data_IF_002108989209
#
_entry.id   IF_002108989209
#
_cell.length_a   1.000
_cell.length_b   1.000
_cell.length_c   1.000
_cell.angle_alpha   90.00
_cell.angle_beta   90.00
_cell.angle_gamma   90.00
#
_symmetry.space_group_name_H-M   'P 1'
#
loop_
_entity.id
_entity.type
_entity.pdbx_description
1 polymer ?
#
# COMPACT_ATOMS: atom_id res chain seq x y z
N UNK A 1 -7.04 13.75 -10.50
CA UNK A 1 -7.29 12.72 -9.18
C UNK A 1 -8.31 11.32 -9.92
N UNK A 2 -8.16 10.34 -9.95
CA UNK A 2 -8.80 9.14 -10.45
C UNK A 2 -10.51 9.01 -9.60
N UNK A 3 -11.26 8.62 -10.07
CA UNK A 3 -12.64 8.58 -9.44
C UNK A 3 -13.01 7.22 -9.93
N UNK A 4 -13.01 6.25 -9.45
CA UNK A 4 -13.40 4.82 -9.63
C UNK A 4 -14.92 4.81 -8.81
N UNK A 5 -15.27 4.02 -8.91
CA UNK A 5 -16.62 3.56 -8.51
C UNK A 5 -16.60 2.71 -7.55
N UNK A 6 -17.08 2.98 -5.91
CA UNK A 6 -17.03 1.76 -5.06
C UNK A 6 -16.97 0.61 -5.47
N UNK A 7 -17.56 0.02 -6.38
CA UNK A 7 -17.52 -1.22 -6.64
C UNK A 7 -16.01 -1.91 -7.43
N UNK A 8 -15.84 -0.78 -8.25
CA UNK A 8 -14.32 -0.86 -9.23
C UNK A 8 -13.20 -1.01 -7.83
N UNK A 9 -13.52 0.21 -7.29
CA UNK A 9 -11.70 -0.18 -5.73
C UNK A 9 -12.03 -1.43 -5.68
N UNK A 10 -13.39 -1.68 -4.83
CA UNK A 10 -13.28 -2.92 -4.22
C UNK A 10 -12.78 -3.92 -4.87
N UNK A 11 -12.96 -3.92 -6.35
CA UNK A 11 -12.58 -5.00 -7.32
C UNK A 11 -10.89 -4.63 -7.30
N UNK A 12 -10.62 -3.82 -7.63
CA UNK A 12 -9.13 -3.36 -7.84
C UNK A 12 -8.39 -3.97 -6.61
N UNK A 13 -9.63 -3.16 -4.80
CA UNK A 13 -8.75 -3.73 -4.00
C UNK A 13 -8.67 -5.45 -3.81
N UNK A 14 -9.39 -6.51 -4.03
CA UNK A 14 -9.50 -7.62 -4.42
C UNK A 14 -8.02 -8.48 -4.90
N UNK A 15 -8.04 -7.67 -6.61
CA UNK A 15 -6.62 -8.32 -7.19
C UNK A 15 -5.61 -7.69 -6.60
N UNK A 16 -5.43 -6.63 -5.86
CA UNK A 16 -3.89 -6.15 -5.00
C UNK A 16 -4.20 -6.99 -4.07
N UNK A 17 -4.80 -7.58 -3.23
CA UNK A 17 -5.18 -8.52 -2.39
C UNK A 17 -4.41 -10.01 -3.27
N UNK A 18 -5.02 -10.34 -4.14
CA UNK A 18 -4.76 -12.37 -4.53
C UNK A 18 -3.26 -11.67 -5.45
N UNK A 19 -2.55 -10.72 -5.65
CA UNK A 19 -1.22 -10.21 -6.58
C UNK A 19 -0.37 -10.15 -5.02
N UNK A 20 -0.70 -9.80 -4.22
CA UNK A 20 0.45 -9.59 -2.92
C UNK A 20 0.55 -11.34 -2.38
N UNK A 21 -0.73 -11.94 -2.28
CA UNK A 21 -1.10 -12.94 -1.85
C UNK A 21 0.08 -14.34 -2.42
N UNK A 22 -0.15 -14.25 -3.87
CA UNK A 22 0.58 -14.99 -4.80
C UNK A 22 2.14 -14.59 -4.82
N UNK A 23 2.33 -13.10 -4.90
CA UNK A 23 4.00 -13.07 -4.24
C UNK A 23 4.46 -13.60 -3.41
N UNK A 24 3.47 -13.56 -2.22
CA UNK A 24 4.03 -13.76 -0.84
C UNK A 24 4.36 -15.53 -0.62
N UNK A 25 3.70 -16.40 -1.52
CA UNK A 25 3.51 -17.64 -1.57
C UNK A 25 4.65 -17.88 -2.60
N UNK A 26 4.85 -17.38 -3.37
CA UNK A 26 6.08 -17.61 -4.28
C UNK A 26 7.23 -17.81 -3.34
N UNK A 27 7.84 -17.46 -3.02
CA UNK A 27 9.40 -17.90 -1.67
C UNK A 27 9.99 -16.87 -2.16
N UNK A 28 9.78 -15.78 -3.02
CA UNK A 28 10.66 -14.70 -4.11
C UNK A 28 10.98 -13.53 -2.45
N UNK A 29 9.99 -13.72 -1.58
CA UNK A 29 10.48 -12.98 -0.70
C UNK A 29 11.79 -13.35 0.18
N UNK A 30 11.95 -14.58 0.49
CA UNK A 30 13.27 -15.35 0.68
C UNK A 30 14.71 -14.87 0.03
N UNK A 31 14.58 -14.63 -1.48
CA UNK A 31 15.93 -14.20 -2.09
C UNK A 31 16.91 -13.35 -2.00
N UNK A 32 16.63 -12.74 -0.65
CA UNK A 32 17.22 -11.44 -0.39
C UNK A 32 17.19 -10.21 -1.26
N UNK A 33 15.55 -9.92 -2.43
CA UNK A 33 15.73 -9.32 -3.41
C UNK A 33 14.84 -8.40 -2.36
N UNK A 34 15.19 -6.75 -3.26
CA UNK A 34 14.17 -5.51 -3.04
C UNK A 34 13.00 -5.78 -3.71
N UNK A 35 12.55 -6.13 -5.08
CA UNK A 35 11.74 -6.06 -5.93
C UNK A 35 10.64 -6.48 -5.22
N UNK A 36 10.31 -7.41 -4.28
CA UNK A 36 8.82 -8.21 -4.24
C UNK A 36 8.56 -7.26 -2.93
N UNK A 37 9.55 -6.73 -2.09
CA UNK A 37 8.96 -6.14 -1.03
C UNK A 37 8.75 -4.97 -1.26
N UNK A 38 9.14 -3.95 -2.01
CA UNK A 38 8.45 -2.45 -2.55
C UNK A 38 7.06 -3.00 -3.52
N UNK A 39 7.44 -3.92 -4.28
CA UNK A 39 5.61 -4.47 -4.77
C UNK A 39 4.91 -4.45 -4.28
N UNK A 40 4.88 -4.98 -2.64
CA UNK A 40 3.99 -5.60 -1.64
C UNK A 40 3.79 -3.78 -0.64
N UNK A 41 4.72 -3.53 -0.76
CA UNK A 41 4.27 -2.44 0.18
C UNK A 41 4.24 -1.23 -0.88
N UNK A 42 4.13 -1.03 -2.32
CA UNK A 42 3.23 -0.23 -3.32
C UNK A 42 1.89 -0.78 -3.35
N UNK A 43 1.59 -2.13 -3.41
CA UNK A 43 0.12 -2.51 -3.23
C UNK A 43 -0.43 -1.98 -1.92
N UNK A 44 0.22 -2.11 -0.49
CA UNK A 44 -0.20 -1.56 0.45
C UNK A 44 -0.32 -0.27 0.61
N UNK A 45 0.48 0.88 -0.18
CA UNK A 45 0.26 1.98 -0.38
C UNK A 45 -1.44 2.19 -1.09
N UNK A 46 -1.08 1.59 -2.49
CA UNK A 46 -2.45 1.81 -3.22
C UNK A 46 -3.66 1.91 -2.24
N UNK A 47 -4.04 0.22 -1.45
CA UNK A 47 -4.60 -0.28 -1.07
C UNK A 47 -5.64 0.55 0.19
N UNK A 48 -4.29 1.01 0.70
CA UNK A 48 -4.23 2.05 1.81
C UNK A 48 -5.03 3.51 1.68
N UNK A 49 -4.34 4.31 0.51
CA UNK A 49 -5.15 5.56 -0.14
C UNK A 49 -6.66 5.05 -0.43
N UNK A 50 -6.91 3.99 -1.33
CA UNK A 50 -8.20 3.81 -1.37
C UNK A 50 -8.81 3.69 -0.49
N UNK A 51 -8.63 3.09 0.45
CA UNK A 51 -9.71 2.91 1.69
C UNK A 51 -9.76 4.43 2.84
N UNK A 52 -8.56 5.11 2.77
CA UNK A 52 -8.69 6.51 3.23
C UNK A 52 -9.41 7.21 2.43
N UNK A 53 -9.57 7.33 1.43
CA UNK A 53 -10.45 8.22 0.63
C UNK A 53 -11.79 8.06 0.12
N UNK A 54 -11.99 6.67 0.14
CA UNK A 54 -13.61 6.19 -0.16
C UNK A 54 -14.19 5.55 0.84
N UNK A 55 -13.62 4.77 1.63
CA UNK A 55 -14.66 3.72 2.72
C UNK A 55 -14.58 4.29 4.13
N UNK A 56 -13.32 5.34 4.15
CA UNK A 56 -13.40 6.22 5.21
C UNK A 56 -14.08 7.57 5.04
N UNK A 57 -14.84 7.50 3.85
CA UNK A 57 -15.13 9.13 2.97
C UNK A 57 -14.25 10.73 3.14
N UNK A 58 -12.83 10.23 3.25
CA UNK A 58 -11.82 11.49 3.76
C UNK A 58 -11.74 12.14 2.61
N UNK A 59 -12.53 11.35 1.31
CA UNK A 59 -12.40 12.49 0.47
C UNK A 59 -13.30 13.57 0.22
N UNK A 60 -14.22 13.88 1.17
CA UNK A 60 -15.09 14.86 1.57
C UNK A 60 -14.74 16.10 2.84
N UNK A 61 -13.78 15.40 4.12
CA UNK A 61 -13.09 15.60 4.71
C UNK A 61 -12.42 16.61 4.67
N UNK A 62 -12.17 17.70 5.96
CA UNK A 62 -11.28 18.57 5.87
C UNK A 62 -9.51 18.17 5.43
N UNK A 63 -9.25 18.94 4.93
CA UNK A 63 -7.54 18.78 4.13
C UNK A 63 -6.61 18.03 5.47
N UNK A 64 -6.93 18.91 6.04
CA UNK A 64 -5.85 18.40 7.45
C UNK A 64 -5.90 17.13 7.89
N UNK A 65 -7.08 16.50 8.14
CA UNK A 65 -6.94 14.78 8.15
C UNK A 65 -6.44 14.43 7.23
N UNK A 66 -7.56 14.27 5.99
CA UNK A 66 -7.08 13.36 4.80
C UNK A 66 -5.33 13.53 4.28
N UNK A 67 -4.88 14.47 4.73
CA UNK A 67 -3.22 14.83 4.34
C UNK A 67 -2.54 14.12 5.58
N UNK A 68 -3.19 14.16 7.01
CA UNK A 68 -2.05 13.27 8.12
C UNK A 68 -2.67 11.78 8.04
N UNK A 69 -3.35 11.60 7.64
CA UNK A 69 -3.35 10.25 7.46
C UNK A 69 -2.74 9.26 5.79
N UNK A 70 -2.67 10.05 5.03
CA UNK A 70 -1.86 9.46 3.73
C UNK A 70 -0.64 10.03 4.07
N UNK A 71 0.20 10.75 4.54
CA UNK A 71 1.31 11.48 5.40
C UNK A 71 1.76 10.03 6.53
N UNK A 72 1.36 9.85 7.00
CA UNK A 72 1.19 8.63 8.07
C UNK A 72 1.38 7.64 7.42
N UNK A 73 0.61 6.88 6.59
CA UNK A 73 0.54 5.70 5.80
C UNK A 73 1.87 5.69 5.05
N UNK A 74 2.14 6.80 4.33
CA UNK A 74 3.20 6.91 3.51
C UNK A 74 4.69 6.92 4.33
N UNK A 75 4.58 7.83 5.47
CA UNK A 75 5.95 7.41 6.48
C UNK A 75 5.88 6.23 7.19
N UNK A 76 4.80 5.12 7.72
CA UNK A 76 5.32 4.38 7.99
C UNK A 76 5.76 2.75 7.24
N UNK A 77 5.29 3.20 5.61
CA UNK A 77 5.49 2.27 4.59
C UNK A 77 7.21 2.67 4.42
N UNK A 78 7.58 3.97 4.39
CA UNK A 78 8.79 4.54 4.25
C UNK A 78 9.47 4.08 5.05
N UNK A 79 9.69 4.55 6.12
CA UNK A 79 9.78 3.40 7.80
C UNK A 79 10.24 1.48 7.60
N UNK A 80 9.46 0.98 6.96
CA UNK A 80 9.45 -0.21 6.75
C UNK A 80 10.93 -0.79 5.52
N UNK A 81 10.29 -0.07 4.56
CA UNK A 81 10.96 -0.20 3.35
C UNK A 81 12.22 0.31 3.72
N UNK A 82 12.55 1.28 4.32
CA UNK A 82 14.29 1.45 4.91
C UNK A 82 14.90 0.74 5.59
N UNK A 83 14.09 0.27 6.63
CA UNK A 83 14.44 -0.65 7.67
C UNK A 83 15.13 -2.35 6.76
N UNK A 84 14.29 -1.82 5.40
CA UNK A 84 14.32 -3.52 5.03
C UNK A 84 15.77 -3.46 4.61
N UNK A 85 15.76 -2.26 3.94
CA UNK A 85 16.69 -1.90 3.46
C UNK A 85 18.29 -1.22 3.42
N UNK A 86 18.18 -1.34 4.91
CA UNK A 86 19.50 -1.43 5.82
C UNK A 86 19.83 -2.44 6.26
N UNK A 87 18.79 -3.78 6.54
CA UNK A 87 18.90 -4.97 6.42
C UNK A 87 19.47 -5.61 6.03
N UNK A 88 19.28 -5.84 4.45
CA UNK A 88 19.95 -6.50 3.28
C UNK A 88 21.12 -6.24 2.90
N UNK A 89 21.96 -4.96 4.34
CA UNK A 89 23.30 -4.69 4.18
C UNK A 89 24.06 -5.33 5.19
N UNK A 90 23.90 -5.97 6.16
CA UNK A 90 24.12 -6.88 7.32
C UNK A 90 23.75 -8.04 7.06
#
# INVERSE_FOLDING_TARGET
MFKFSSNTLWLLLLTATGLTYGLGESGELGRASMAPVFLIFGFALFKGVGVILDFMDLRHAPALWRNLLIGWLGFVVGMILLVYWIGQRY
#
